data_IF_138148186591
#
_entry.id   IF_138148186591
#
_cell.length_a   1.000
_cell.length_b   1.000
_cell.length_c   1.000
_cell.angle_alpha   90.00
_cell.angle_beta   90.00
_cell.angle_gamma   90.00
#
_symmetry.space_group_name_H-M   'P 1'
#
loop_
_entity.id
_entity.type
_entity.pdbx_description
1 polymer ?
#
# COMPACT_ATOMS: atom_id res chain seq x y z
N UNK A 1 -25.98 -16.18 -26.86
CA UNK A 1 -25.31 -15.20 -27.14
C UNK A 1 -25.09 -13.65 -26.47
N UNK A 2 -25.72 -12.85 -26.62
CA UNK A 2 -25.89 -11.81 -25.87
C UNK A 2 -25.68 -11.84 -23.94
N UNK A 3 -26.40 -12.77 -23.99
CA UNK A 3 -26.17 -12.87 -22.24
C UNK A 3 -25.11 -13.78 -21.73
N UNK A 4 -24.52 -14.95 -22.48
CA UNK A 4 -22.81 -15.18 -22.39
C UNK A 4 -21.70 -14.15 -22.78
N UNK A 5 -21.94 -13.39 -23.84
CA UNK A 5 -21.06 -12.05 -23.47
C UNK A 5 -21.24 -10.90 -22.76
N UNK A 6 -22.31 -10.88 -22.22
CA UNK A 6 -22.25 -9.49 -21.05
C UNK A 6 -21.57 -10.69 -19.78
N UNK A 7 -21.85 -11.48 -19.62
CA UNK A 7 -21.44 -12.50 -18.38
C UNK A 7 -19.88 -12.91 -18.21
N UNK A 8 -19.28 -12.95 -19.39
CA UNK A 8 -17.56 -12.91 -19.96
C UNK A 8 -17.29 -11.25 -19.48
N UNK A 9 -17.76 -10.31 -19.63
CA UNK A 9 -17.00 -9.26 -19.77
C UNK A 9 -17.70 -8.54 -18.17
N UNK A 10 -18.87 -9.16 -17.59
CA UNK A 10 -18.48 -8.91 -15.91
C UNK A 10 -17.56 -9.25 -15.44
N UNK A 11 -17.10 -10.90 -15.68
CA UNK A 11 -15.86 -11.34 -14.99
C UNK A 11 -14.48 -10.45 -15.19
N UNK A 12 -14.72 -10.45 -16.73
CA UNK A 12 -12.84 -9.75 -17.34
C UNK A 12 -13.28 -8.28 -16.53
N UNK A 13 -14.20 -7.51 -16.00
CA UNK A 13 -14.23 -6.51 -15.48
C UNK A 13 -13.97 -6.67 -14.09
N UNK A 14 -14.53 -7.71 -13.81
CA UNK A 14 -14.24 -7.42 -11.89
C UNK A 14 -12.57 -8.66 -11.79
N UNK A 15 -12.12 -8.82 -12.54
CA UNK A 15 -10.80 -9.29 -13.12
C UNK A 15 -9.97 -8.01 -12.86
N UNK A 16 -10.07 -7.09 -13.44
CA UNK A 16 -8.99 -6.36 -13.91
C UNK A 16 -9.18 -4.81 -12.89
N UNK A 17 -10.88 -5.04 -12.29
CA UNK A 17 -10.88 -4.17 -10.73
C UNK A 17 -10.03 -5.21 -9.77
N UNK A 18 -9.57 -6.52 -9.26
CA UNK A 18 -9.22 -6.70 -8.40
C UNK A 18 -7.79 -6.67 -8.68
N UNK A 19 -7.31 -5.87 -9.64
CA UNK A 19 -5.41 -5.54 -10.41
C UNK A 19 -5.93 -4.16 -9.95
N UNK A 20 -6.29 -3.64 -10.84
CA UNK A 20 -6.54 -2.35 -11.02
C UNK A 20 -6.64 -1.12 -9.40
N UNK A 21 -7.29 -1.78 -8.52
CA UNK A 21 -7.68 -1.38 -7.12
C UNK A 21 -6.09 -1.36 -6.48
N UNK A 22 -5.38 -2.66 -5.85
CA UNK A 22 -4.11 -2.53 -5.43
C UNK A 22 -3.02 -2.02 -6.83
N UNK A 23 -3.04 -1.89 -7.60
CA UNK A 23 -2.37 -0.78 -8.08
C UNK A 23 -2.10 0.60 -7.98
N UNK A 24 -3.72 1.08 -8.20
CA UNK A 24 -3.91 2.13 -7.50
C UNK A 24 -3.73 2.54 -6.16
N UNK A 25 -3.78 1.68 -5.48
CA UNK A 25 -3.73 2.00 -4.06
C UNK A 25 -2.00 1.90 -3.44
N UNK A 26 -1.47 1.24 -4.65
CA UNK A 26 0.19 1.15 -4.33
C UNK A 26 0.68 2.57 -5.23
N UNK A 27 0.50 2.87 -5.92
CA UNK A 27 0.32 4.53 -6.87
C UNK A 27 0.23 5.34 -5.78
N UNK A 28 -0.75 5.89 -5.30
CA UNK A 28 -1.51 6.50 -4.00
C UNK A 28 -0.56 6.61 -2.69
N UNK A 29 -0.08 5.14 -2.14
CA UNK A 29 0.54 5.43 -0.63
C UNK A 29 2.03 4.63 -0.77
N UNK A 30 2.60 4.20 -1.75
CA UNK A 30 3.89 3.80 -1.67
C UNK A 30 4.88 4.97 -2.78
N UNK A 31 4.44 4.96 -4.36
CA UNK A 31 4.65 5.77 -5.29
C UNK A 31 4.93 7.23 -4.89
N UNK A 32 3.78 7.92 -4.85
CA UNK A 32 3.66 9.02 -4.10
C UNK A 32 3.98 9.46 -3.00
N UNK A 33 5.17 10.46 -2.89
CA UNK A 33 5.85 11.12 -1.91
C UNK A 33 4.75 11.17 -0.65
N UNK A 34 3.48 11.96 -0.86
CA UNK A 34 3.08 12.32 0.12
C UNK A 34 2.00 11.60 0.72
N UNK A 35 1.82 10.18 -0.35
CA UNK A 35 0.85 8.97 0.51
C UNK A 35 2.22 8.22 1.00
N UNK A 36 3.12 8.26 0.65
CA UNK A 36 4.36 7.72 1.20
C UNK A 36 4.72 7.41 2.78
N UNK A 37 4.79 9.28 3.22
CA UNK A 37 5.05 9.90 4.24
C UNK A 37 3.70 9.87 5.40
N UNK A 38 2.40 9.48 4.73
CA UNK A 38 1.06 9.46 5.37
C UNK A 38 1.35 8.50 5.90
N UNK A 39 1.59 7.24 4.88
CA UNK A 39 1.38 5.57 5.31
C UNK A 39 2.56 5.25 6.53
N UNK A 40 3.83 6.09 6.21
CA UNK A 40 4.76 5.77 7.61
C UNK A 40 4.54 6.75 8.44
N UNK A 41 4.21 7.46 8.53
CA UNK A 41 3.80 8.86 9.88
C UNK A 41 3.31 7.98 11.34
N UNK A 42 2.53 7.03 10.90
CA UNK A 42 1.86 6.28 11.89
C UNK A 42 3.04 5.37 12.66
N UNK A 43 4.09 4.74 11.68
CA UNK A 43 5.28 4.03 12.43
C UNK A 43 5.98 5.03 13.12
N UNK A 44 6.37 6.51 12.93
CA UNK A 44 6.57 7.26 13.57
C UNK A 44 6.10 8.19 15.09
N UNK A 45 5.13 7.49 15.13
CA UNK A 45 4.53 7.32 16.50
C UNK A 45 4.01 6.08 17.52
N UNK A 46 5.02 5.19 16.74
CA UNK A 46 4.49 3.74 17.40
C UNK A 46 5.94 3.38 18.37
N UNK A 47 5.79 3.58 19.47
CA UNK A 47 6.49 3.69 20.59
C UNK A 47 7.21 1.98 20.90
N UNK A 48 6.64 0.88 20.13
CA UNK A 48 7.24 -0.41 19.95
C UNK A 48 7.96 -0.34 18.91
N UNK A 49 7.68 0.55 17.99
CA UNK A 49 8.78 0.44 16.37
C UNK A 49 9.85 1.36 16.78
N UNK A 50 9.58 2.22 17.70
CA UNK A 50 10.96 3.23 18.14
C UNK A 50 12.10 2.59 18.97
N UNK A 51 11.42 1.65 19.47
CA UNK A 51 11.75 1.06 21.19
C UNK A 51 12.86 -0.29 19.99
N UNK A 52 12.45 -0.78 18.78
CA UNK A 52 12.82 -1.76 18.36
C UNK A 52 13.78 -1.18 17.38
N UNK A 53 13.67 -0.39 17.02
CA UNK A 53 14.62 0.68 16.03
C UNK A 53 15.57 1.00 16.83
N UNK A 54 15.55 1.79 17.89
CA UNK A 54 16.70 2.15 18.65
C UNK A 54 17.59 0.86 18.95
N UNK A 55 17.20 -0.09 19.76
CA UNK A 55 17.73 -1.15 19.84
C UNK A 55 18.84 -1.65 18.81
N UNK A 56 18.21 -1.62 17.51
CA UNK A 56 18.58 -2.16 16.33
C UNK A 56 19.69 -1.14 15.59
N UNK A 57 19.47 0.23 15.90
CA UNK A 57 20.70 1.09 15.72
C UNK A 57 21.81 1.06 16.50
N UNK A 58 21.67 0.81 18.11
CA UNK A 58 22.78 0.24 18.48
C UNK A 58 23.45 -1.09 18.18
N UNK A 59 22.96 -2.41 18.02
CA UNK A 59 23.46 -3.43 17.57
C UNK A 59 24.36 -3.23 16.29
N UNK A 60 23.78 -2.19 14.86
CA UNK A 60 24.37 -1.86 14.20
C UNK A 60 26.08 -1.28 14.69
N UNK A 61 25.71 0.15 15.25
CA UNK A 61 26.79 0.24 15.94
C UNK A 61 27.90 -0.11 16.26
N UNK A 62 27.44 -1.21 17.09
CA UNK A 62 28.29 -2.03 17.77
C UNK A 62 28.90 -3.04 17.01
N UNK A 63 28.45 -3.26 15.76
CA UNK A 63 29.53 -4.24 14.77
C UNK A 63 30.21 -3.16 14.09
N UNK A 64 29.88 -2.39 13.86
CA UNK A 64 30.92 -1.50 12.79
C UNK A 64 31.84 -0.70 13.91
N UNK A 65 31.84 -0.93 15.28
CA UNK A 65 32.94 -0.11 15.71
C UNK A 65 33.84 -0.77 16.43
N UNK A 66 35.09 -1.21 16.26
CA UNK A 66 36.12 -1.55 17.44
C UNK A 66 36.02 -0.31 18.54
N UNK A 67 35.23 -0.17 19.36
CA UNK A 67 35.83 0.97 20.67
C UNK A 67 36.30 0.24 21.68
N UNK A 68 37.28 0.32 22.63
CA UNK A 68 37.49 -0.04 23.93
C UNK A 68 36.10 -0.14 24.78
N UNK A 69 36.27 -1.60 25.72
CA UNK A 69 34.88 -1.79 26.11
C UNK A 69 34.25 -0.67 26.94
N UNK A 70 35.43 0.32 27.61
CA UNK A 70 34.31 1.05 28.65
C UNK A 70 33.99 2.42 28.11
N UNK A 71 34.12 2.73 27.00
CA UNK A 71 33.63 3.79 25.78
C UNK A 71 32.26 3.44 25.22
N UNK A 72 32.37 1.99 24.70
CA UNK A 72 31.16 1.77 24.17
C UNK A 72 30.00 1.21 25.07
N UNK A 73 30.07 1.18 26.09
CA UNK A 73 28.97 0.99 26.94
C UNK A 73 28.13 2.25 27.66
N UNK A 74 28.83 2.98 27.54
CA UNK A 74 28.42 4.58 27.77
C UNK A 74 28.69 5.25 26.74
N UNK A 75 28.62 4.81 25.79
CA UNK A 75 28.09 5.71 24.62
C UNK A 75 26.93 5.12 23.77
N UNK A 76 26.67 3.80 23.65
CA UNK A 76 25.47 2.95 23.23
C UNK A 76 24.40 2.95 24.43
N UNK A 77 24.61 3.23 25.28
CA UNK A 77 23.43 3.80 26.77
C UNK A 77 23.38 4.93 26.20
N UNK A 78 23.46 5.50 26.33
CA UNK A 78 23.57 7.36 26.17
C UNK A 78 23.36 7.63 24.76
N UNK A 79 23.28 6.81 23.65
CA UNK A 79 22.97 6.93 22.11
C UNK A 79 21.32 6.16 22.54
N UNK A 80 21.53 4.98 23.22
CA UNK A 80 20.05 4.23 23.04
C UNK A 80 18.95 5.44 23.87
N UNK A 81 19.44 6.09 25.13
CA UNK A 81 18.75 7.16 25.81
C UNK A 81 18.55 8.07 25.02
N UNK A 82 19.21 8.57 24.05
CA UNK A 82 18.99 9.74 23.35
C UNK A 82 18.15 9.27 22.32
N UNK A 83 18.47 8.19 21.32
CA UNK A 83 17.13 7.72 20.71
C UNK A 83 15.54 7.70 21.30
N UNK A 84 15.35 6.98 22.33
CA UNK A 84 14.66 6.62 23.40
C UNK A 84 14.19 8.34 23.58
N UNK A 85 14.43 9.21 24.15
CA UNK A 85 14.33 10.64 24.77
C UNK A 85 13.80 11.42 23.13
N UNK A 86 14.71 10.58 22.25
CA UNK A 86 14.44 11.75 21.30
C UNK A 86 12.59 11.69 20.10
N UNK A 87 12.28 10.36 20.71
CA UNK A 87 10.83 10.34 20.08
C UNK A 87 9.96 10.83 21.07
N UNK A 88 10.52 11.27 22.36
CA UNK A 88 9.33 12.19 23.06
C UNK A 88 8.93 13.66 22.60
N UNK A 89 10.41 14.42 21.78
CA UNK A 89 10.59 15.30 21.58
C UNK A 89 9.40 16.10 20.54
N UNK A 90 8.77 16.97 20.90
CA UNK A 90 7.85 17.89 19.70
C UNK A 90 8.26 18.04 18.81
N UNK A 91 9.15 17.94 18.03
CA UNK A 91 10.06 18.12 16.81
C UNK A 91 10.10 16.89 16.36
N UNK A 92 10.30 15.20 16.33
CA UNK A 92 10.35 14.47 16.18
C UNK A 92 9.52 14.02 15.45
N UNK A 93 8.04 14.53 14.79
CA UNK A 93 7.51 13.86 14.09
C UNK A 93 7.89 14.53 12.86
N UNK A 94 8.24 15.88 12.78
CA UNK A 94 8.45 16.55 11.39
C UNK A 94 10.05 15.98 10.87
N UNK A 95 10.90 15.62 12.17
CA UNK A 95 11.94 15.16 11.58
C UNK A 95 12.01 13.41 10.88
N UNK A 96 11.02 12.95 11.13
CA UNK A 96 10.55 11.69 10.56
C UNK A 96 10.46 11.82 9.23
N UNK A 97 9.31 12.41 9.39
CA UNK A 97 8.39 13.11 7.84
C UNK A 97 9.74 12.88 6.97
N UNK A 98 10.24 14.12 7.26
CA UNK A 98 11.82 14.61 6.35
C UNK A 98 12.53 13.55 6.42
N UNK A 99 13.12 12.42 6.80
CA UNK A 99 13.91 11.77 6.54
C UNK A 99 13.04 10.59 5.38
N UNK A 100 11.91 10.42 5.91
CA UNK A 100 11.40 9.18 4.78
C UNK A 100 10.74 10.21 3.61
N UNK A 101 10.28 11.30 3.37
CA UNK A 101 10.46 12.32 2.15
C UNK A 101 11.64 11.78 1.45
N UNK A 102 13.04 12.09 2.14
CA UNK A 102 14.22 12.38 1.70
C UNK A 102 14.49 10.98 1.25
N UNK A 103 14.11 9.61 1.87
CA UNK A 103 14.85 8.29 1.44
C UNK A 103 13.81 8.24 0.08
N UNK A 104 12.44 8.30 0.32
CA UNK A 104 11.34 7.93 -0.80
C UNK A 104 12.13 9.10 -2.08
N UNK A 105 12.65 10.39 -2.06
CA UNK A 105 12.93 10.69 -3.34
C UNK A 105 14.23 10.41 -4.00
N UNK A 106 15.08 9.93 -2.97
CA UNK A 106 16.55 8.91 -3.26
C UNK A 106 15.77 7.30 -3.90
N UNK A 107 14.99 6.52 -3.77
CA UNK A 107 14.69 5.34 -3.70
C UNK A 107 13.75 5.38 -5.31
N UNK A 108 13.05 6.62 -5.30
CA UNK A 108 12.32 6.53 -6.11
C UNK A 108 12.35 7.82 -7.54
N UNK A 109 13.41 8.82 -7.06
CA UNK A 109 14.05 9.89 -8.19
C UNK A 109 14.92 9.04 -8.95
N UNK A 110 14.18 8.28 -9.83
CA UNK A 110 15.17 7.53 -11.43
C UNK A 110 16.50 8.38 -11.18
N UNK A 111 17.37 8.26 -10.71
CA UNK A 111 19.15 8.29 -11.51
C UNK A 111 19.43 10.04 -11.83
N UNK A 112 18.56 10.97 -11.75
CA UNK A 112 18.87 12.20 -11.96
C UNK A 112 19.69 12.88 -11.10
N UNK A 113 20.09 12.91 -9.74
CA UNK A 113 21.15 13.52 -9.35
C UNK A 113 23.19 12.69 -9.52
N UNK A 114 23.19 13.14 -10.52
CA UNK A 114 24.47 13.03 -10.81
C UNK A 114 25.37 13.35 -8.98
N UNK A 115 26.12 12.14 -8.09
CA UNK A 115 26.42 12.53 -7.10
C UNK A 115 26.50 10.89 -6.10
N UNK A 116 25.54 9.98 -6.38
CA UNK A 116 25.57 9.25 -4.91
C UNK A 116 25.42 7.46 -5.99
N UNK A 117 26.27 6.81 -5.95
CA UNK A 117 27.12 5.89 -6.69
C UNK A 117 26.06 4.82 -6.38
N UNK A 118 26.15 4.61 -5.04
CA UNK A 118 25.27 3.85 -3.93
C UNK A 118 23.33 3.51 -4.16
N UNK A 119 23.06 4.49 -4.43
CA UNK A 119 21.71 4.92 -4.52
C UNK A 119 21.08 4.02 -5.69
N UNK A 120 21.95 4.11 -6.73
CA UNK A 120 21.56 3.62 -8.18
C UNK A 120 22.07 2.02 -8.31
N UNK A 121 21.84 1.47 -6.92
CA UNK A 121 21.78 -0.43 -6.79
C UNK A 121 21.22 -0.81 -6.05
N UNK A 122 21.11 0.17 -4.57
CA UNK A 122 20.73 -0.49 -3.39
C UNK A 122 19.57 0.88 -2.98
N UNK A 123 18.75 0.35 -1.79
CA UNK A 123 17.27 0.89 -1.30
C UNK A 123 18.60 1.92 -0.34
N UNK A 124 18.55 3.26 -0.04
CA UNK A 124 18.90 3.99 0.96
C UNK A 124 17.84 4.49 1.58
N UNK A 125 18.26 5.20 3.21
CA UNK A 125 17.49 5.86 4.11
C UNK A 125 18.47 7.15 4.14
N UNK A 126 18.26 8.04 4.42
CA UNK A 126 18.39 8.94 4.74
C UNK A 126 17.81 9.78 6.45
N UNK A 127 18.83 9.40 6.69
CA UNK A 127 18.76 10.01 8.64
C UNK A 127 19.42 10.65 8.93
N UNK A 128 19.60 12.37 8.19
CA UNK A 128 20.22 13.25 8.18
C UNK A 128 19.31 13.99 9.09
N UNK A 129 18.15 13.95 8.78
CA UNK A 129 17.14 15.24 9.46
C UNK A 129 16.85 14.49 11.23
N UNK A 130 17.16 13.31 11.36
CA UNK A 130 17.14 12.59 12.69
C UNK A 130 18.11 13.36 13.57
N UNK A 131 19.64 12.94 12.59
CA UNK A 131 20.43 13.33 13.42
C UNK A 131 20.58 14.68 13.64
N UNK A 132 20.54 15.84 12.91
CA UNK A 132 20.45 17.10 12.74
C UNK A 132 19.75 17.41 14.11
N UNK A 133 18.33 16.52 14.23
CA UNK A 133 17.52 17.36 15.22
C UNK A 133 18.20 16.69 16.62
N UNK A 134 19.13 15.43 16.51
CA UNK A 134 19.49 15.18 17.99
C UNK A 134 21.02 16.00 18.03
N UNK A 135 21.03 16.12 16.90
CA UNK A 135 22.51 17.60 17.27
C UNK A 135 22.28 18.83 17.86
N UNK A 136 21.34 19.26 17.38
CA UNK A 136 20.91 20.84 17.81
C UNK A 136 19.94 20.91 19.39
N UNK A 137 19.51 19.55 19.70
CA UNK A 137 19.21 19.25 21.05
C UNK A 137 20.39 19.32 21.82
N UNK A 138 21.44 18.63 21.19
CA UNK A 138 22.55 17.99 22.29
C UNK A 138 23.46 20.14 22.43
N UNK A 139 23.53 20.78 21.12
CA UNK A 139 23.95 21.95 21.19
C UNK A 139 23.20 22.88 22.03
N UNK A 140 21.88 23.02 22.12
CA UNK A 140 20.77 23.80 23.05
C UNK A 140 21.01 23.30 24.85
N UNK A 141 21.30 21.93 24.61
CA UNK A 141 21.56 21.33 25.92
C UNK A 141 22.98 21.68 26.67
N UNK A 142 24.02 21.93 26.03
CA UNK A 142 25.48 21.63 26.00
C UNK A 142 26.52 22.92 25.51
N UNK A 143 25.56 23.89 24.81
CA UNK A 143 26.10 24.67 24.28
C UNK A 143 27.42 24.28 23.00
N UNK A 144 28.13 23.17 22.52
CA UNK A 144 28.50 22.88 21.76
C UNK A 144 28.30 22.22 20.87
N UNK A 145 29.16 23.30 19.37
CA UNK A 145 28.85 22.94 18.21
C UNK A 145 28.91 21.77 17.31
N UNK A 146 27.80 21.05 17.12
CA UNK A 146 28.32 19.88 16.67
C UNK A 146 28.00 19.65 14.78
N UNK A 147 29.23 19.76 14.46
CA UNK A 147 28.67 19.74 12.95
C UNK A 147 27.91 18.16 12.48
N UNK A 148 26.92 18.35 11.93
CA UNK A 148 26.05 17.03 11.30
C UNK A 148 26.08 17.44 10.16
N UNK A 149 26.24 16.26 8.90
CA UNK A 149 25.90 15.93 7.55
C UNK A 149 25.29 16.46 7.44
N UNK A 150 24.40 17.11 6.47
CA UNK A 150 23.16 17.33 5.79
C UNK A 150 22.80 16.33 5.14
N UNK A 151 23.55 15.35 5.00
CA UNK A 151 22.66 13.88 4.46
C UNK A 151 23.26 12.89 5.12
N UNK A 152 23.12 11.82 6.28
CA UNK A 152 23.34 10.39 6.39
C UNK A 152 22.67 9.20 5.56
N UNK A 153 23.26 8.51 4.71
CA UNK A 153 22.60 7.35 3.84
C UNK A 153 23.49 6.58 4.47
N UNK A 154 21.48 5.29 4.53
CA UNK A 154 22.54 3.82 5.11
C UNK A 154 21.49 2.95 4.11
N UNK A 155 22.07 2.49 3.57
CA UNK A 155 21.76 1.07 2.78
C UNK A 155 21.14 -0.11 3.62
N UNK A 156 20.01 -0.02 3.11
CA UNK A 156 18.47 -0.77 3.51
C UNK A 156 18.18 -1.45 2.50
N UNK A 157 18.50 -2.23 1.58
CA UNK A 157 18.00 -3.04 0.99
C UNK A 157 19.17 -3.21 -0.62
N UNK A 158 19.38 -4.51 -0.55
CA UNK A 158 20.40 -5.23 -1.60
C UNK A 158 19.39 -4.76 -3.76
N UNK A 159 20.05 -5.01 -4.26
CA UNK A 159 19.66 -4.81 -5.81
C UNK A 159 18.53 -5.46 -5.82
N UNK A 160 18.29 -6.51 -5.20
CA UNK A 160 16.65 -7.51 -5.50
C UNK A 160 15.65 -6.57 -5.24
N UNK A 161 15.77 -6.02 -3.79
CA UNK A 161 14.81 -4.93 -3.34
C UNK A 161 14.47 -3.80 -4.24
N UNK A 162 15.64 -3.13 -4.60
CA UNK A 162 15.91 -2.23 -5.97
C UNK A 162 14.94 -2.55 -6.77
N UNK A 163 15.35 -3.17 -7.74
CA UNK A 163 14.24 -4.17 -8.88
C UNK A 163 13.09 -4.14 -8.41
N UNK A 164 12.89 -5.07 -7.43
CA UNK A 164 11.26 -4.56 -7.19
C UNK A 164 10.51 -3.48 -7.26
N UNK A 165 11.20 -2.71 -6.01
CA UNK A 165 10.63 -0.86 -6.12
C UNK A 165 10.57 0.04 -7.30
N UNK A 166 11.44 -0.85 -8.60
CA UNK A 166 11.81 -0.17 -9.69
C UNK A 166 10.35 -0.56 -10.31
N UNK A 167 10.03 -1.75 -10.62
CA UNK A 167 8.83 -2.70 -11.05
C UNK A 167 7.57 -2.11 -10.53
N UNK A 168 7.79 -1.72 -9.04
CA UNK A 168 6.15 -1.01 -8.59
C UNK A 168 6.24 0.35 -9.37
N UNK A 169 7.29 1.32 -9.36
CA UNK A 169 7.34 2.66 -9.67
C UNK A 169 6.88 2.64 -11.38
N UNK A 170 7.40 1.61 -11.82
CA UNK A 170 7.31 1.53 -13.29
C UNK A 170 5.61 1.21 -13.62
N UNK A 171 5.20 0.08 -12.89
CA UNK A 171 3.71 -0.12 -13.21
C UNK A 171 2.42 0.29 -12.13
N UNK A 172 2.63 0.13 -11.22
CA UNK A 172 1.53 0.94 -10.01
C UNK A 172 1.01 2.27 -10.63
N UNK A 173 1.50 3.22 -11.15
CA UNK A 173 0.90 4.33 -11.92
C UNK A 173 0.10 4.30 -13.50
N UNK A 174 0.36 2.67 -13.45
CA UNK A 174 -0.42 2.20 -14.74
C UNK A 174 -1.63 1.56 -14.56
N UNK A 175 -2.21 2.09 -13.04
CA UNK A 175 -3.36 1.48 -13.15
C UNK A 175 -4.85 1.86 -13.70
N UNK A 176 -4.61 2.94 -14.09
CA UNK A 176 -5.46 3.54 -15.09
C UNK A 176 -6.03 2.83 -16.51
N UNK A 177 -4.55 1.87 -16.99
CA UNK A 177 -5.11 1.20 -17.70
C UNK A 177 -5.89 0.01 -17.65
N UNK A 178 -5.92 -1.18 -16.51
CA UNK A 178 -7.02 -2.08 -16.06
C UNK A 178 -8.29 -1.40 -15.77
N UNK A 179 -8.36 -0.41 -14.79
CA UNK A 179 -9.29 0.70 -14.63
C UNK A 179 -9.71 0.71 -15.82
N UNK A 180 -9.60 1.68 -16.72
CA UNK A 180 -10.26 1.93 -17.54
C UNK A 180 -10.99 0.22 -18.58
N UNK A 181 -10.12 -0.29 -18.68
CA UNK A 181 -10.64 -1.83 -19.47
C UNK A 181 -12.02 -2.55 -18.65
N UNK A 182 -11.34 -2.30 -17.03
CA UNK A 182 -12.81 -2.82 -15.81
C UNK A 182 -14.45 -2.31 -16.48
N UNK A 183 -14.46 -0.29 -16.53
CA UNK A 183 -15.26 0.23 -16.41
C UNK A 183 -15.87 -0.04 -18.01
N UNK A 184 -14.66 0.16 -18.92
CA UNK A 184 -15.56 -0.39 -20.51
C UNK A 184 -16.73 -1.66 -20.43
N UNK A 185 -15.70 -2.85 -19.90
CA UNK A 185 -16.14 -4.32 -20.02
C UNK A 185 -17.58 -4.19 -19.00
N UNK A 186 -17.52 -3.54 -17.82
CA UNK A 186 -18.50 -3.44 -17.17
C UNK A 186 -19.95 -2.68 -18.09
N UNK A 187 -19.49 -1.39 -18.52
CA UNK A 187 -20.45 -1.24 -19.61
C UNK A 187 -21.21 -1.50 -20.52
N UNK A 188 -20.19 -2.31 -21.44
CA UNK A 188 -20.49 -3.53 -22.33
C UNK A 188 -21.26 -4.25 -21.98
N UNK A 189 -20.86 -5.07 -21.06
CA UNK A 189 -21.97 -6.36 -20.45
C UNK A 189 -23.05 -5.42 -19.86
N UNK A 190 -23.53 -4.64 -19.39
CA UNK A 190 -24.31 -3.98 -19.30
C UNK A 190 -25.26 -3.58 -20.08
N UNK A 191 -24.72 -3.25 -21.17
CA UNK A 191 -25.74 -2.96 -22.38
C UNK A 191 -25.84 -3.81 -23.33
N UNK A 192 -24.83 -5.31 -22.96
CA UNK A 192 -25.67 -6.40 -23.93
C UNK A 192 -26.51 -6.91 -22.96
N UNK A 193 -26.70 -7.20 -21.51
CA UNK A 193 -27.91 -7.85 -20.83
C UNK A 193 -28.85 -7.49 -21.08
N UNK A 194 -29.99 -8.47 -21.07
CA UNK A 194 -31.50 -8.72 -21.38
C UNK A 194 -32.04 -8.50 -19.83
N UNK A 195 -31.30 -9.16 -18.57
CA UNK A 195 -31.61 -8.56 -17.34
C UNK A 195 -30.90 -7.99 -16.71
N UNK A 196 -30.82 -6.33 -17.04
CA UNK A 196 -29.71 -5.51 -16.03
C UNK A 196 -29.89 -5.55 -14.33
N UNK A 197 -30.83 -6.05 -14.34
CA UNK A 197 -30.89 -6.00 -12.62
C UNK A 197 -30.17 -7.72 -12.03
N UNK A 198 -30.32 -8.49 -12.59
CA UNK A 198 -29.68 -10.07 -12.45
C UNK A 198 -27.78 -9.66 -12.56
N UNK A 199 -27.58 -9.13 -13.63
CA UNK A 199 -26.01 -9.00 -14.06
C UNK A 199 -25.80 -7.80 -12.76
N UNK A 200 -26.42 -7.25 -12.33
CA UNK A 200 -26.23 -5.92 -11.24
C UNK A 200 -25.99 -7.25 -9.68
N UNK A 201 -26.52 -7.46 -9.68
CA UNK A 201 -26.41 -8.87 -8.51
C UNK A 201 -25.40 -9.55 -8.64
N UNK A 202 -25.40 -10.32 -9.43
CA UNK A 202 -24.10 -10.78 -9.91
C UNK A 202 -22.35 -10.22 -9.77
N UNK A 203 -22.78 -8.99 -10.40
CA UNK A 203 -21.41 -8.10 -9.72
C UNK A 203 -21.32 -8.04 -8.65
N UNK A 204 -22.15 -7.25 -7.85
CA UNK A 204 -22.41 -7.10 -6.34
C UNK A 204 -21.41 -8.31 -5.59
N UNK A 205 -22.16 -9.57 -6.47
CA UNK A 205 -21.44 -10.81 -5.48
C UNK A 205 -20.13 -10.98 -6.34
N UNK A 206 -19.86 -10.69 -7.61
CA UNK A 206 -18.38 -10.90 -7.85
C UNK A 206 -17.63 -10.08 -6.93
N UNK A 207 -18.06 -8.64 -6.81
CA UNK A 207 -17.09 -7.47 -5.77
C UNK A 207 -16.85 -7.87 -4.55
N UNK A 208 -18.06 -8.64 -4.16
CA UNK A 208 -17.85 -9.52 -2.37
C UNK A 208 -17.00 -10.57 -2.73
N UNK A 209 -16.46 -10.82 -3.33
CA UNK A 209 -15.76 -12.35 -3.98
C UNK A 209 -14.48 -11.56 -4.25
N UNK A 210 -14.39 -10.77 -4.41
CA UNK A 210 -12.77 -9.79 -4.96
C UNK A 210 -12.61 -9.19 -3.74
N UNK A 211 -13.60 -8.33 -3.31
CA UNK A 211 -13.22 -7.85 -1.20
C UNK A 211 -12.54 -8.92 -0.31
N UNK A 212 -13.10 -10.09 -0.78
CA UNK A 212 -12.56 -11.39 0.48
C UNK A 212 -11.39 -11.89 -0.34
N UNK A 213 -11.17 -11.96 -1.05
CA UNK A 213 -10.02 -12.33 -1.98
C UNK A 213 -8.42 -11.02 -1.29
N UNK A 214 -9.20 -10.12 -1.37
CA UNK A 214 -8.59 -9.15 -0.85
C UNK A 214 -7.86 -9.02 0.71
N UNK A 215 -9.28 -9.44 1.49
CA UNK A 215 -9.16 -9.68 2.88
C UNK A 215 -8.52 -10.45 3.30
N UNK A 216 -8.35 -12.31 2.56
CA UNK A 216 -7.72 -12.96 2.41
C UNK A 216 -6.12 -13.17 2.60
N UNK A 217 -6.01 -11.91 1.00
CA UNK A 217 -4.31 -11.76 0.58
C UNK A 217 -3.84 -10.93 1.99
N UNK A 218 -4.82 -9.63 2.58
CA UNK A 218 -3.49 -8.76 3.39
C UNK A 218 -3.69 -10.34 4.93
N UNK A 219 -4.63 -10.79 4.87
CA UNK A 219 -3.76 -11.66 6.50
C UNK A 219 -2.80 -12.61 6.21
N UNK A 220 -3.16 -12.83 4.96
CA UNK A 220 -1.56 -13.62 4.56
C UNK A 220 -0.52 -13.30 4.54
N UNK A 221 -0.29 -11.96 3.53
CA UNK A 221 0.68 -11.25 4.04
C UNK A 221 0.71 -10.59 5.67
N UNK A 222 0.10 -10.26 6.54
CA UNK A 222 0.19 -9.96 7.85
C UNK A 222 1.41 -10.92 8.43
N UNK A 223 0.73 -12.40 8.21
CA UNK A 223 1.10 -13.47 8.42
C UNK A 223 2.80 -14.02 8.07
N UNK A 224 2.78 -13.68 7.28
CA UNK A 224 3.83 -13.48 6.50
C UNK A 224 4.90 -12.73 6.70
N UNK A 225 4.97 -11.26 6.93
CA UNK A 225 5.25 -10.46 7.71
C UNK A 225 6.11 -11.03 9.04
N UNK A 226 5.13 -11.35 9.84
CA UNK A 226 5.41 -12.65 11.41
C UNK A 226 6.45 -12.89 11.41
N UNK A 227 6.19 -13.64 9.97
CA UNK A 227 7.49 -15.22 10.08
C UNK A 227 8.61 -14.66 9.70
N UNK A 228 8.76 -13.04 9.03
CA UNK A 228 10.22 -12.56 9.10
C UNK A 228 10.34 -12.17 7.45
N UNK A 229 10.52 -11.30 6.79
CA UNK A 229 10.80 -11.11 5.46
C UNK A 229 12.05 -10.20 5.20
N UNK A 230 12.90 -10.02 6.47
CA UNK A 230 14.27 -9.48 5.94
C UNK A 230 15.68 -10.08 5.93
N UNK A 231 16.23 -9.74 5.07
CA UNK A 231 17.38 -10.51 4.99
C UNK A 231 18.15 -9.56 6.03
N UNK A 232 17.92 -8.70 6.58
CA UNK A 232 18.81 -8.33 8.26
C UNK A 232 18.03 -8.42 9.54
N UNK A 233 18.01 -8.12 10.76
CA UNK A 233 17.33 -8.21 11.48
C UNK A 233 16.57 -6.54 11.70
N UNK A 234 17.38 -5.33 11.22
CA UNK A 234 16.57 -4.37 10.91
C UNK A 234 15.79 -3.60 9.90
N UNK A 235 16.18 -4.47 8.94
CA UNK A 235 15.19 -4.44 7.60
C UNK A 235 14.45 -5.26 7.91
N UNK A 236 14.09 -6.01 8.54
CA UNK A 236 12.80 -7.06 8.81
C UNK A 236 11.80 -6.08 9.73
N UNK A 237 12.61 -5.44 10.72
CA UNK A 237 11.55 -5.40 11.57
C UNK A 237 10.79 -3.89 10.61
N UNK A 238 11.73 -3.12 10.30
CA UNK A 238 11.07 -1.69 9.10
C UNK A 238 9.94 -2.33 8.55
N UNK A 239 10.37 -4.03 7.32
CA UNK A 239 9.52 -4.13 6.39
C UNK A 239 8.32 -4.98 7.19
N UNK A 240 8.24 -5.71 8.54
CA UNK A 240 7.15 -6.15 9.16
C UNK A 240 5.93 -4.83 9.55
N UNK A 241 6.67 -3.48 9.83
CA UNK A 241 6.10 -2.51 10.66
C UNK A 241 4.94 -2.20 9.10
N UNK A 242 5.49 -1.80 8.15
CA UNK A 242 4.93 -1.13 6.85
C UNK A 242 3.94 -2.06 6.08
N UNK A 243 4.89 -3.48 6.69
CA UNK A 243 3.44 -4.39 5.98
C UNK A 243 2.15 -4.25 6.94
N UNK A 244 2.78 -3.92 8.12
CA UNK A 244 1.18 -3.98 9.02
C UNK A 244 0.44 -2.44 8.77
N UNK A 245 1.24 -1.14 8.90
CA UNK A 245 1.03 -0.02 8.44
C UNK A 245 -0.24 -0.03 7.02
N UNK A 246 0.86 -0.97 6.08
CA UNK A 246 0.30 -0.99 4.72
C UNK A 246 -1.43 -1.73 4.43
N UNK A 247 -1.43 -2.91 5.05
CA UNK A 247 -2.56 -3.75 5.31
C UNK A 247 -3.66 -3.03 5.73
N UNK A 248 -3.40 -2.15 7.02
CA UNK A 248 -4.24 -1.28 8.14
C UNK A 248 -4.91 0.07 7.16
N UNK A 249 -3.86 0.17 6.20
CA UNK A 249 -4.49 1.61 5.60
C UNK A 249 -5.43 0.81 4.02
N UNK A 250 -4.99 -0.08 3.49
CA UNK A 250 -5.41 -0.90 2.96
C UNK A 250 -6.55 -1.15 2.95
N UNK A 251 -7.39 -1.97 4.09
CA UNK A 251 -8.26 -2.47 4.89
C UNK A 251 -9.71 -1.19 4.66
N UNK A 252 -9.16 0.25 4.77
CA UNK A 252 -10.25 1.13 3.86
C UNK A 252 -10.97 1.18 2.45
N UNK A 253 -10.09 0.42 1.61
CA UNK A 253 -9.96 0.48 0.45
C UNK A 253 -11.41 -1.04 0.19
N UNK A 254 -11.05 -2.18 0.92
CA UNK A 254 -11.46 -3.15 1.20
C UNK A 254 -12.81 -2.99 1.69
N UNK A 255 -13.13 -2.08 2.70
CA UNK A 255 -14.14 -1.73 3.25
C UNK A 255 -15.12 -1.00 2.00
N UNK A 256 -14.37 -0.06 1.19
CA UNK A 256 -15.05 0.35 0.17
C UNK A 256 -15.44 -0.18 -0.85
N UNK A 257 -14.93 -1.34 -1.11
CA UNK A 257 -15.20 -2.47 -2.21
C UNK A 257 -16.52 -3.17 -1.66
N UNK A 258 -16.49 -3.44 -0.08
CA UNK A 258 -17.88 -3.82 0.55
C UNK A 258 -19.02 -3.68 0.39
N UNK A 259 -18.78 -2.07 0.67
CA UNK A 259 -20.22 -1.22 0.63
C UNK A 259 -20.47 -1.11 -1.19
N UNK A 260 -19.48 -0.93 -2.16
CA UNK A 260 -19.84 -0.97 -3.44
C UNK A 260 -20.81 -2.43 -3.86
N UNK A 261 -19.92 -3.29 -3.77
CA UNK A 261 -20.97 -4.68 -3.34
C UNK A 261 -22.43 -4.70 -3.39
N UNK A 262 -22.39 -4.49 -1.65
CA UNK A 262 -23.40 -4.37 -1.08
C UNK A 262 -24.79 -3.86 -2.01
N UNK A 263 -23.89 -2.53 -2.57
CA UNK A 263 -25.13 -1.44 -2.83
C UNK A 263 -25.39 -1.69 -4.42
N UNK A 264 -24.40 -2.49 -5.36
CA UNK A 264 -24.41 -3.38 -6.66
C UNK A 264 -25.72 -4.63 -6.47
N UNK A 265 -25.76 -5.50 -5.14
CA UNK A 265 -26.08 -6.13 -5.05
C UNK A 265 -27.46 -6.17 -5.15
N UNK A 266 -28.33 -4.58 -4.16
CA UNK A 266 -29.32 -4.08 -3.69
C UNK A 266 -29.62 -3.64 -4.94
N UNK A 267 -28.76 -2.69 -5.73
CA UNK A 267 -29.82 -2.29 -6.94
C UNK A 267 -30.07 -3.45 -7.62
N UNK A 268 -29.60 -4.17 -8.11
CA UNK A 268 -29.32 -5.59 -8.78
C UNK A 268 -30.84 -6.49 -8.09
N UNK A 269 -31.29 -6.55 -7.16
CA UNK A 269 -32.21 -7.45 -6.61
C UNK A 269 -33.56 -6.57 -7.06
N UNK A 270 -33.32 -5.21 -6.51
CA UNK A 270 -34.65 -4.24 -6.51
C UNK A 270 -34.86 -4.31 -8.46
N UNK A 271 -34.04 -4.47 -9.05
CA UNK A 271 -34.06 -4.37 -10.72
C UNK A 271 -35.08 -5.80 -11.22
N UNK A 272 -34.20 -6.93 -10.44
CA UNK A 272 -34.55 -8.58 -11.09
C UNK A 272 -36.43 -8.53 -10.60
N UNK A 273 -36.63 -7.52 -9.09
CA UNK A 273 -37.66 -7.93 -8.70
C UNK A 273 -38.64 -6.88 -9.30
N UNK A 274 -38.88 -5.74 -9.67
CA UNK A 274 -39.07 -4.95 -10.87
C UNK A 274 -39.15 -5.12 -12.16
N UNK A 275 -38.19 -6.05 -12.78
CA UNK A 275 -38.45 -6.02 -14.41
C UNK A 275 -39.64 -6.65 -14.48
N UNK A 276 -40.36 -6.54 -15.76
CA UNK A 276 -42.11 -6.91 -15.95
C UNK A 276 -41.40 -8.20 -16.52
N UNK A 277 -42.14 -9.13 -15.77
CA UNK A 277 -42.20 -10.32 -16.42
C UNK A 277 -43.08 -10.39 -17.87
N UNK A 278 -42.59 -10.63 -19.07
CA UNK A 278 -43.00 -11.00 -20.39
C UNK A 278 -44.31 -11.53 -20.12
N UNK A 279 -45.85 -11.28 -20.30
CA UNK A 279 -46.44 -12.13 -20.61
C UNK A 279 -46.64 -12.79 -21.47
N UNK A 280 -47.04 -14.20 -21.07
CA UNK A 280 -47.09 -15.29 -21.86
C UNK A 280 -47.69 -14.53 -23.09
N UNK A 281 -47.64 -14.54 -24.50
CA UNK A 281 -49.26 -14.42 -25.36
C UNK A 281 -49.37 -15.95 -25.15
N UNK A 282 -50.83 -15.21 -24.90
CA UNK A 282 -51.36 -16.27 -25.11
C UNK A 282 -52.34 -16.09 -26.62
N UNK A 283 -51.08 -17.33 -27.77
CA UNK A 283 -51.94 -17.83 -28.73
C UNK A 283 -53.58 -18.09 -28.76
N UNK A 284 -54.23 -16.79 -28.89
CA UNK A 284 -55.66 -16.77 -29.32
C UNK A 284 -55.66 -17.52 -30.37
N UNK A 285 -56.14 -19.20 -30.29
CA UNK A 285 -56.50 -19.96 -31.34
C UNK A 285 -57.38 -18.94 -31.89
N UNK A 286 -57.47 -18.19 -33.10
CA UNK A 286 -58.72 -17.66 -33.76
C UNK A 286 -58.87 -18.53 -34.83
N UNK A 287 -59.24 -20.06 -34.75
CA UNK A 287 -59.44 -20.89 -35.78
C UNK A 287 -61.49 -20.96 -35.87
N UNK A 288 -61.83 -19.39 -35.77
CA UNK A 288 -63.49 -19.62 -36.38
C UNK A 288 -62.97 -20.50 -37.75
N UNK A 289 -64.16 -21.73 -38.49
CA UNK A 289 -65.43 -21.41 -39.21
C UNK A 289 -65.06 -20.74 -40.18
N UNK A 290 -64.92 -21.66 -41.14
CA UNK A 290 -65.65 -21.37 -42.33
C UNK A 290 -65.97 -22.73 -43.32
N UNK A 291 -66.42 -23.64 -43.79
CA UNK A 291 -66.51 -24.54 -45.16
C UNK A 291 -66.10 -26.19 -44.21
N UNK A 292 -67.05 -27.11 -44.89
CA UNK A 292 -68.35 -27.35 -45.38
C UNK A 292 -69.51 -27.74 -44.64
#
# INVERSE_FOLDING_TARGET
MRTFVSAIAVIFALLLTGIAVPMAWTDANIVREDGFVGLTASLGKDQAFQSRLAATAVASLESKINLPAQVEQLGATFLKDAATAMTTWPEYPQAWNETVRRSHQLNFAGNTGAGNSTAGTSLVLDVGPLAKLAADRLHAATGLPIATPDSTLINIGGPAQRQQVDAIAAYAPMWWIPGLGAVLLFVLGLLAAKRRGVLLLFTGLGLAAVAALWQVATTVLKGAGDAGLGGTATGGLFARELVAASVDNFNGWITIAWIAAGVFALLGLLGAIFSPKARPSVRVNAAGSMEE
#
